data_IF_213640066753
#
_entry.id   IF_213640066753
#
_cell.length_a   1.000
_cell.length_b   1.000
_cell.length_c   1.000
_cell.angle_alpha   90.00
_cell.angle_beta   90.00
_cell.angle_gamma   90.00
#
_symmetry.space_group_name_H-M   'P 1'
#
loop_
_entity.id
_entity.type
_entity.pdbx_description
1 polymer ?
#
# COMPACT_ATOMS: atom_id res chain seq x y z
N UNK A 1 -4.26 8.28 -1.58
CA UNK A 1 -5.06 7.16 -2.27
C UNK A 1 -5.65 7.58 -3.62
N UNK A 2 -4.77 7.15 -4.31
CA UNK A 2 -5.28 7.42 -6.27
C UNK A 2 -6.28 6.43 -6.60
N UNK A 3 -7.48 6.87 -6.79
CA UNK A 3 -8.49 6.05 -7.52
C UNK A 3 -8.93 7.20 -8.69
N UNK A 4 -8.63 5.98 -9.48
CA UNK A 4 -8.76 6.74 -11.06
C UNK A 4 -10.17 5.92 -11.40
N UNK A 5 -11.27 6.60 -11.93
CA UNK A 5 -12.43 5.50 -12.45
C UNK A 5 -12.33 6.48 -14.05
N UNK A 6 -11.95 5.28 -15.09
CA UNK A 6 -12.64 5.93 -16.67
C UNK A 6 -14.08 5.20 -16.72
N UNK A 7 -14.26 6.58 -17.14
CA UNK A 7 -16.23 6.40 -17.41
C UNK A 7 -16.40 6.95 -18.93
N UNK A 8 -17.66 6.66 -19.18
CA UNK A 8 -18.19 7.30 -20.42
C UNK A 8 -19.22 8.23 -19.83
N UNK A 9 -20.33 9.07 -20.41
CA UNK A 9 -21.59 9.66 -19.91
C UNK A 9 -23.02 9.07 -19.78
N UNK A 10 -22.65 8.32 -20.50
CA UNK A 10 -24.27 7.12 -21.44
C UNK A 10 -23.57 5.82 -20.63
N UNK A 11 -22.65 5.38 -19.78
CA UNK A 11 -22.63 4.15 -19.30
C UNK A 11 -23.08 4.23 -17.55
N UNK A 12 -24.35 3.40 -17.39
CA UNK A 12 -24.84 3.12 -16.34
C UNK A 12 -23.64 2.21 -15.33
N UNK A 13 -23.01 1.68 -15.54
CA UNK A 13 -21.83 0.68 -14.70
C UNK A 13 -21.15 1.22 -14.32
N UNK A 14 -20.89 2.59 -14.86
CA UNK A 14 -19.80 3.84 -14.67
C UNK A 14 -20.46 4.68 -13.56
N UNK A 15 -21.66 5.29 -13.36
CA UNK A 15 -22.45 6.14 -12.33
C UNK A 15 -22.58 5.10 -11.35
N UNK A 16 -22.83 3.60 -11.39
CA UNK A 16 -23.05 2.84 -9.74
C UNK A 16 -21.68 2.26 -9.18
N UNK A 17 -20.41 2.51 -10.24
CA UNK A 17 -19.19 2.68 -9.67
C UNK A 17 -19.07 4.00 -8.86
N UNK A 18 -18.97 4.97 -9.21
CA UNK A 18 -18.84 6.29 -8.61
C UNK A 18 -19.68 6.19 -7.43
N UNK A 19 -20.69 5.65 -7.41
CA UNK A 19 -21.59 6.22 -6.43
C UNK A 19 -21.32 4.82 -5.54
N UNK A 20 -20.74 3.80 -5.58
CA UNK A 20 -19.96 2.68 -4.68
C UNK A 20 -19.38 3.53 -4.11
N UNK A 21 -18.64 3.91 -4.14
CA UNK A 21 -16.79 4.62 -4.14
C UNK A 21 -17.08 5.75 -3.13
N UNK A 22 -17.89 6.44 -3.61
CA UNK A 22 -18.77 7.77 -2.76
C UNK A 22 -19.42 7.53 -1.77
N UNK A 23 -19.97 6.30 -1.38
CA UNK A 23 -21.20 5.68 -0.06
C UNK A 23 -20.07 5.26 0.83
N UNK A 24 -18.71 4.50 0.16
CA UNK A 24 -17.68 4.00 1.15
C UNK A 24 -16.72 5.36 1.44
N UNK A 25 -16.87 6.71 1.28
CA UNK A 25 -15.94 7.77 2.01
C UNK A 25 -14.87 7.99 1.01
N UNK A 26 -14.47 7.19 -0.41
CA UNK A 26 -13.60 6.98 -1.16
C UNK A 26 -13.70 8.04 -2.61
N UNK A 27 -12.05 9.10 -2.15
CA UNK A 27 -12.24 10.70 -2.97
C UNK A 27 -11.76 9.46 -4.45
N UNK A 28 -11.69 10.10 -5.20
CA UNK A 28 -11.43 9.50 -6.33
C UNK A 28 -10.96 10.54 -7.78
N UNK A 29 -10.84 10.41 -8.84
CA UNK A 29 -10.91 11.39 -10.06
C UNK A 29 -11.68 10.53 -11.00
N UNK A 30 -11.93 11.01 -11.64
CA UNK A 30 -12.83 11.00 -12.84
C UNK A 30 -12.30 11.26 -13.93
N UNK A 31 -12.22 9.98 -15.13
CA UNK A 31 -11.48 10.18 -16.95
C UNK A 31 -12.36 10.24 -17.64
N UNK A 32 -13.37 11.07 -18.39
CA UNK A 32 -13.95 10.54 -19.49
C UNK A 32 -13.43 10.44 -20.81
N UNK A 33 -13.58 9.27 -21.15
CA UNK A 33 -12.55 8.72 -22.19
C UNK A 33 -13.23 9.08 -23.33
N UNK A 34 -14.43 9.54 -23.26
CA UNK A 34 -15.03 9.97 -24.52
C UNK A 34 -14.71 10.90 -25.68
N UNK A 35 -14.12 12.02 -24.54
CA UNK A 35 -13.53 13.25 -25.38
C UNK A 35 -12.06 13.42 -24.66
N UNK A 36 -11.45 12.28 -24.34
CA UNK A 36 -9.78 12.00 -24.53
C UNK A 36 -9.46 10.41 -24.86
N UNK A 37 -9.21 10.51 -26.43
CA UNK A 37 -8.11 9.42 -27.11
C UNK A 37 -6.83 8.72 -26.51
N UNK A 38 -5.92 9.71 -25.97
CA UNK A 38 -5.08 9.42 -25.10
C UNK A 38 -5.30 8.59 -24.03
N UNK A 39 -6.62 8.84 -23.02
CA UNK A 39 -7.01 8.00 -21.62
C UNK A 39 -7.52 7.06 -21.97
N UNK A 40 -8.31 6.69 -22.96
CA UNK A 40 -8.98 5.55 -23.66
C UNK A 40 -7.52 4.37 -24.81
N UNK A 41 -6.41 5.17 -25.05
CA UNK A 41 -5.97 4.50 -25.41
C UNK A 41 -4.83 3.53 -24.13
N UNK A 42 -4.46 4.17 -23.21
CA UNK A 42 -4.10 3.73 -21.78
C UNK A 42 -4.79 2.71 -20.92
N UNK A 43 -6.13 2.88 -20.89
CA UNK A 43 -7.25 1.86 -20.77
C UNK A 43 -7.33 0.53 -21.69
N UNK A 44 -7.04 0.92 -23.12
CA UNK A 44 -6.92 -0.50 -23.84
C UNK A 44 -5.05 -1.23 -23.91
N UNK A 45 -4.10 -0.68 -23.64
CA UNK A 45 -2.98 -0.86 -23.33
C UNK A 45 -2.46 -1.60 -22.07
N UNK A 46 -3.45 -0.95 -20.97
CA UNK A 46 -3.48 -1.70 -19.49
C UNK A 46 -4.08 -3.05 -19.31
N UNK A 47 -5.56 -3.06 -19.92
CA UNK A 47 -6.66 -4.22 -19.85
C UNK A 47 -6.64 -4.84 -20.76
N UNK A 48 -6.41 -4.73 -22.08
CA UNK A 48 -7.03 -5.22 -23.08
C UNK A 48 -8.44 -4.75 -23.52
N UNK A 49 -8.90 -4.32 -22.81
CA UNK A 49 -10.58 -3.69 -22.74
C UNK A 49 -10.44 -2.37 -23.48
N UNK A 50 -11.89 -2.33 -24.41
CA UNK A 50 -12.17 -0.96 -24.75
C UNK A 50 -14.05 -0.01 -24.25
N UNK A 51 -13.65 -1.53 -23.17
CA UNK A 51 -14.71 -1.06 -22.08
C UNK A 51 -14.36 -0.18 -20.92
N UNK A 52 -16.24 0.50 -20.76
CA UNK A 52 -15.48 1.12 -19.20
C UNK A 52 -16.80 0.56 -18.52
N UNK A 53 -16.73 0.69 -17.02
CA UNK A 53 -15.92 1.24 -16.43
C UNK A 53 -14.79 0.66 -16.15
N UNK A 54 -13.39 1.06 -16.10
CA UNK A 54 -12.14 0.66 -15.52
C UNK A 54 -11.64 1.51 -13.84
N UNK A 55 -11.79 1.30 -13.59
CA UNK A 55 -11.06 1.50 -11.73
C UNK A 55 -10.10 0.91 -11.49
N UNK A 56 -8.72 2.34 -11.60
CA UNK A 56 -7.34 1.97 -10.71
C UNK A 56 -7.46 2.32 -9.68
N UNK A 57 -6.68 1.39 -8.61
CA UNK A 57 -6.54 1.51 -7.49
C UNK A 57 -5.35 1.22 -7.07
N UNK A 58 -4.65 2.54 -7.08
CA UNK A 58 -2.95 2.14 -6.94
C UNK A 58 -2.89 1.43 -8.23
N UNK A 59 -1.72 0.46 -7.74
CA UNK A 59 -1.26 -0.76 -9.10
C UNK A 59 -2.54 -1.64 -9.28
N UNK A 60 -3.15 -1.52 -8.73
CA UNK A 60 -5.00 -2.58 -9.09
C UNK A 60 -5.76 -2.30 -10.06
N UNK A 61 -5.93 -2.86 -11.33
CA UNK A 61 -6.82 -2.75 -12.21
C UNK A 61 -7.87 -3.64 -12.16
N UNK A 62 -9.23 -2.87 -12.11
CA UNK A 62 -10.58 -2.97 -11.99
C UNK A 62 -11.62 -3.07 -13.27
N UNK A 63 -11.58 -4.10 -13.47
CA UNK A 63 -12.00 -3.99 -15.23
C UNK A 63 -13.68 -4.58 -14.46
N UNK A 64 -14.83 -3.77 -15.15
CA UNK A 64 -16.53 -2.95 -14.81
C UNK A 64 -16.49 -3.02 -13.49
N UNK A 65 -17.68 -2.93 -12.91
CA UNK A 65 -18.48 -2.77 -11.71
C UNK A 65 -18.75 -3.74 -11.00
N UNK A 66 -17.68 -4.30 -10.64
CA UNK A 66 -17.02 -5.54 -9.68
C UNK A 66 -17.30 -5.71 -7.77
N UNK A 67 -18.30 -5.46 -6.98
CA UNK A 67 -18.28 -4.90 -5.92
C UNK A 67 -17.79 -5.64 -4.93
N UNK A 68 -17.13 -7.53 -5.11
CA UNK A 68 -16.10 -7.80 -4.40
C UNK A 68 -15.07 -7.64 -4.57
N UNK A 69 -14.44 -7.07 -5.95
CA UNK A 69 -13.38 -6.94 -6.03
C UNK A 69 -12.80 -5.50 -5.55
N UNK A 70 -13.83 -4.47 -5.56
CA UNK A 70 -13.62 -3.07 -5.36
C UNK A 70 -14.01 -2.85 -3.74
N UNK A 71 -14.63 -4.15 -2.76
CA UNK A 71 -14.15 -4.11 -1.00
C UNK A 71 -12.80 -4.76 -1.08
N UNK A 72 -12.45 -5.81 -1.67
CA UNK A 72 -11.47 -6.57 -1.56
C UNK A 72 -10.17 -5.61 -1.31
N UNK A 73 -10.00 -4.65 -2.81
CA UNK A 73 -8.95 -3.06 -3.29
C UNK A 73 -9.22 -2.34 -2.49
N UNK A 74 -10.08 -1.93 -1.92
CA UNK A 74 -10.42 -0.82 -0.92
C UNK A 74 -10.07 -1.35 0.30
N UNK A 75 -10.41 -2.07 0.67
CA UNK A 75 -9.81 -3.42 2.09
C UNK A 75 -8.40 -3.50 2.08
N UNK A 76 -7.51 -3.73 1.21
CA UNK A 76 -6.53 -3.67 1.25
C UNK A 76 -5.55 -2.62 1.16
N UNK A 77 -6.20 -1.59 0.76
CA UNK A 77 -5.41 -0.36 0.88
C UNK A 77 -5.92 0.54 2.15
N UNK A 78 -7.03 -0.11 2.80
CA UNK A 78 -7.73 0.61 4.23
C UNK A 78 -7.05 0.04 5.32
N UNK A 79 -6.24 -1.18 5.09
CA UNK A 79 -5.34 -1.87 6.06
C UNK A 79 -4.14 -0.85 6.01
N UNK A 80 -3.82 -0.24 7.63
CA UNK A 80 -2.51 0.25 7.56
C UNK A 80 -1.36 -0.25 7.03
N UNK A 81 -0.74 -0.22 6.09
CA UNK A 81 0.48 -0.41 5.77
C UNK A 81 1.68 0.75 5.43
N UNK A 82 3.02 -0.33 6.12
CA UNK A 82 3.83 0.52 6.43
C UNK A 82 4.97 0.92 5.13
N UNK A 83 4.51 0.67 4.10
CA UNK A 83 5.44 0.95 2.79
C UNK A 83 6.56 0.74 2.78
N UNK A 84 7.17 -0.54 3.22
CA UNK A 84 8.03 -1.23 3.04
C UNK A 84 8.36 -3.08 2.33
N UNK A 85 8.56 -3.72 1.71
CA UNK A 85 8.51 -5.03 1.46
C UNK A 85 9.03 -5.53 2.88
N UNK A 86 8.58 -6.49 3.33
CA UNK A 86 9.75 -6.86 5.03
C UNK A 86 9.57 -8.99 4.43
N UNK A 87 10.79 -9.21 5.15
CA UNK A 87 10.51 -10.81 5.30
C UNK A 87 11.20 -11.01 6.56
N UNK A 88 11.03 -12.27 7.21
CA UNK A 88 11.93 -12.65 8.51
C UNK A 88 13.21 -12.43 8.46
N UNK A 89 13.82 -11.60 9.36
CA UNK A 89 15.20 -11.39 9.25
C UNK A 89 16.14 -12.69 9.00
N UNK A 90 15.59 -13.67 9.61
CA UNK A 90 16.48 -15.22 9.93
C UNK A 90 16.02 -15.31 8.78
N UNK A 91 15.61 -15.29 7.57
CA UNK A 91 15.23 -16.06 6.61
C UNK A 91 16.31 -15.16 5.04
N UNK A 92 16.26 -14.03 5.56
CA UNK A 92 16.91 -13.11 4.33
C UNK A 92 18.68 -12.57 4.76
N UNK A 93 18.60 -12.24 6.17
CA UNK A 93 20.36 -12.04 6.64
C UNK A 93 20.66 -13.12 7.32
N UNK A 94 21.37 -14.20 7.19
CA UNK A 94 21.73 -15.16 7.64
C UNK A 94 23.41 -14.98 7.83
N UNK A 95 23.66 -14.13 7.46
CA UNK A 95 25.09 -13.54 7.45
C UNK A 95 25.64 -11.93 8.00
N UNK A 96 24.85 -11.57 8.42
CA UNK A 96 25.16 -9.96 9.53
C UNK A 96 25.80 -10.04 10.38
N UNK A 97 26.73 -11.17 10.78
CA UNK A 97 27.36 -10.99 11.91
C UNK A 97 26.59 -11.13 13.49
N UNK A 98 24.81 -11.53 13.48
CA UNK A 98 24.32 -11.71 14.95
C UNK A 98 23.81 -13.02 14.76
N UNK A 99 23.67 -13.85 15.49
CA UNK A 99 23.47 -15.37 15.13
C UNK A 99 22.29 -15.44 15.31
N UNK A 100 21.35 -14.43 16.10
CA UNK A 100 19.95 -14.14 16.44
C UNK A 100 19.37 -12.92 15.84
N UNK A 101 19.48 -12.90 14.35
CA UNK A 101 17.84 -11.82 14.33
C UNK A 101 16.99 -12.41 13.71
N UNK A 102 16.05 -12.23 14.77
CA UNK A 102 15.05 -11.90 15.32
C UNK A 102 14.65 -10.07 14.92
N UNK A 103 13.13 -10.20 13.94
CA UNK A 103 12.94 -8.77 13.39
C UNK A 103 12.89 -9.17 12.14
N UNK A 104 11.74 -8.20 11.24
CA UNK A 104 11.51 -7.90 10.15
C UNK A 104 12.42 -6.94 9.47
N UNK A 105 13.45 -8.09 8.66
CA UNK A 105 14.37 -7.67 7.33
C UNK A 105 13.62 -6.30 6.13
N UNK A 106 14.05 -5.50 6.39
CA UNK A 106 13.41 -4.23 5.39
C UNK A 106 14.19 -4.66 3.98
N UNK A 107 13.15 -4.60 2.90
CA UNK A 107 13.89 -4.68 1.39
C UNK A 107 13.18 -3.63 0.72
N UNK A 108 12.68 -2.90 -0.14
CA UNK A 108 12.17 -2.01 -0.96
C UNK A 108 11.26 -1.32 0.06
N UNK A 109 11.77 0.06 -0.07
CA UNK A 109 10.82 1.19 1.08
C UNK A 109 10.12 1.81 -0.60
N UNK A 110 8.76 2.07 -0.48
CA UNK A 110 8.40 3.17 -1.08
C UNK A 110 8.36 4.77 -0.88
N UNK A 111 8.71 5.51 -2.16
CA UNK A 111 8.58 6.72 -1.79
C UNK A 111 7.47 7.73 -1.22
N UNK A 112 7.08 7.98 -0.31
CA UNK A 112 6.47 9.12 0.93
C UNK A 112 6.24 7.89 1.45
N UNK A 113 6.30 6.45 1.27
CA UNK A 113 5.72 6.08 2.90
C UNK A 113 5.64 6.16 4.22
N UNK A 114 5.07 5.98 5.01
CA UNK A 114 5.15 5.92 6.36
C UNK A 114 7.18 5.51 6.82
N UNK A 115 7.30 4.21 6.35
CA UNK A 115 8.41 3.86 6.24
C UNK A 115 9.83 4.64 6.08
N UNK A 116 9.75 5.11 4.94
CA UNK A 116 10.17 6.25 4.38
C UNK A 116 10.36 7.24 5.32
N UNK A 117 9.35 7.90 5.91
CA UNK A 117 9.30 8.90 6.55
C UNK A 117 10.01 8.76 7.93
N UNK A 118 10.11 7.65 8.56
CA UNK A 118 11.20 6.97 9.63
C UNK A 118 12.52 6.32 9.29
N UNK A 119 12.41 7.21 7.85
CA UNK A 119 14.27 7.08 7.45
C UNK A 119 14.60 5.75 7.09
N UNK A 120 13.57 4.21 7.35
CA UNK A 120 14.20 3.13 6.66
C UNK A 120 14.55 2.97 5.50
N UNK A 121 15.88 2.02 5.07
CA UNK A 121 16.36 1.91 3.73
C UNK A 121 16.32 0.46 4.27
N UNK A 122 16.72 -0.20 2.13
CA UNK A 122 16.72 -1.56 2.48
C UNK A 122 17.94 -1.89 3.22
N UNK A 123 17.75 -3.09 3.40
CA UNK A 123 19.02 -3.63 4.38
C UNK A 123 18.59 -3.73 6.12
N UNK A 124 17.52 -2.60 6.32
CA UNK A 124 17.28 -2.26 7.86
C UNK A 124 16.73 -3.58 8.12
N UNK A 125 16.81 -3.84 9.85
CA UNK A 125 16.02 -4.62 10.54
C UNK A 125 15.20 -4.24 11.51
N UNK A 126 14.23 -4.40 11.62
CA UNK A 126 12.89 -3.77 12.05
C UNK A 126 12.87 -4.40 13.76
N UNK A 127 13.00 -4.27 14.68
CA UNK A 127 13.12 -4.92 16.23
C UNK A 127 12.27 -4.47 17.11
N UNK A 128 11.66 -3.41 17.01
CA UNK A 128 10.51 -2.83 17.79
C UNK A 128 9.35 -2.01 17.27
N UNK A 129 8.19 -1.69 17.26
CA UNK A 129 7.37 -0.51 17.04
C UNK A 129 6.43 -0.49 17.89
N UNK A 130 6.32 0.76 18.61
CA UNK A 130 5.36 1.34 19.53
C UNK A 130 5.58 0.31 20.79
N UNK A 131 6.71 -0.19 21.48
CA UNK A 131 6.69 -0.80 22.29
C UNK A 131 6.90 -2.60 22.13
N UNK A 132 6.02 -2.54 21.09
CA UNK A 132 5.99 -4.01 20.70
C UNK A 132 7.24 -4.23 20.14
N UNK A 133 7.50 -5.78 20.62
CA UNK A 133 8.56 -6.72 20.21
C UNK A 133 8.40 -7.28 18.61
N UNK A 134 9.42 -6.85 17.83
CA UNK A 134 8.69 -7.49 16.55
C UNK A 134 10.36 -9.09 15.98
N UNK A 135 9.94 -9.83 16.27
CA UNK A 135 10.59 -11.04 15.78
C UNK A 135 10.44 -11.85 14.87
N UNK A 136 9.75 -11.14 13.80
CA UNK A 136 9.57 -11.46 12.11
C UNK A 136 8.29 -11.12 11.51
N UNK A 137 8.55 -11.14 10.19
CA UNK A 137 7.60 -9.76 9.40
C UNK A 137 6.00 -9.99 9.86
N UNK A 138 5.86 -11.54 10.27
CA UNK A 138 4.27 -11.36 10.65
C UNK A 138 3.82 -10.38 12.29
N UNK A 139 4.54 -10.10 13.20
CA UNK A 139 4.87 -9.59 14.14
C UNK A 139 4.70 -8.13 13.70
N UNK A 140 5.64 -7.54 12.25
CA UNK A 140 5.56 -6.12 12.18
C UNK A 140 3.94 -6.21 11.68
N UNK A 141 3.18 -7.06 10.81
CA UNK A 141 2.21 -6.54 10.02
C UNK A 141 1.27 -6.27 10.99
N UNK A 142 0.89 -7.12 11.59
CA UNK A 142 -0.04 -7.12 13.01
C UNK A 142 0.17 -5.99 13.68
N UNK A 143 1.14 -5.53 14.21
CA UNK A 143 1.57 -4.33 14.99
C UNK A 143 1.30 -2.84 13.94
N UNK A 144 1.21 -3.28 12.29
CA UNK A 144 1.13 -1.94 11.82
C UNK A 144 -0.28 -2.01 11.69
N UNK A 145 -1.14 -3.00 11.26
CA UNK A 145 -2.67 -3.26 11.17
C UNK A 145 -3.30 -2.66 12.58
N UNK A 146 -2.72 -2.68 13.67
CA UNK A 146 -3.23 -1.59 14.65
C UNK A 146 -3.08 -0.32 14.57
N UNK A 147 -1.79 0.46 14.02
CA UNK A 147 -1.72 1.66 13.60
C UNK A 147 -3.05 2.34 13.18
N UNK A 148 -3.22 3.65 13.79
CA UNK A 148 -5.09 4.54 13.38
C UNK A 148 -3.82 5.86 12.19
N UNK A 149 -3.89 6.08 11.46
CA UNK A 149 -3.87 7.39 10.48
C UNK A 149 -3.23 8.79 11.68
N UNK A 150 -1.78 9.04 11.15
CA UNK A 150 -2.04 10.30 12.27
C UNK A 150 -1.54 9.73 14.18
N UNK A 151 -1.62 8.18 14.17
CA UNK A 151 -0.94 8.11 15.43
C UNK A 151 0.58 8.64 15.30
N UNK A 152 1.09 8.58 16.45
CA UNK A 152 2.26 8.71 16.76
C UNK A 152 3.10 7.38 16.80
N UNK A 153 4.26 6.89 16.09
CA UNK A 153 5.20 5.98 15.79
C UNK A 153 6.21 6.18 16.40
N UNK A 154 6.86 5.03 17.15
CA UNK A 154 8.22 5.22 17.20
C UNK A 154 8.76 3.54 16.74
N UNK A 155 9.79 3.68 16.40
CA UNK A 155 10.43 2.68 15.49
C UNK A 155 11.55 2.46 16.11
N UNK A 156 12.10 1.37 16.25
CA UNK A 156 13.76 0.93 16.68
C UNK A 156 14.26 -0.18 15.40
N UNK A 157 15.25 0.01 15.03
CA UNK A 157 15.61 -0.68 14.06
C UNK A 157 16.85 -1.02 14.07
N UNK A 158 17.56 -1.58 13.43
CA UNK A 158 19.41 -2.28 13.12
C UNK A 158 19.34 -1.50 11.53
N UNK A 159 21.24 -1.18 11.58
CA UNK A 159 21.60 -1.14 10.16
C UNK A 159 22.79 -1.47 10.20
N UNK A 160 22.84 -2.57 10.37
CA UNK A 160 24.56 -3.38 10.17
C UNK A 160 24.27 -3.11 11.68
N UNK A 161 25.45 -2.94 12.42
CA UNK A 161 25.42 -3.56 14.05
C UNK A 161 24.71 -2.52 14.94
N UNK A 162 24.49 -1.25 14.21
CA UNK A 162 24.05 -0.08 14.90
C UNK A 162 22.65 0.24 15.51
N UNK A 163 22.45 0.40 16.56
CA UNK A 163 20.75 0.46 16.89
C UNK A 163 20.45 1.97 16.52
N UNK A 164 19.13 2.08 15.75
CA UNK A 164 18.25 3.75 15.74
C UNK A 164 17.40 3.50 16.33
N UNK A 165 16.74 4.70 16.64
CA UNK A 165 15.74 4.68 17.25
C UNK A 165 14.89 6.09 16.64
N UNK A 166 13.77 5.88 16.06
CA UNK A 166 12.99 7.16 15.24
C UNK A 166 11.83 7.50 15.63
N UNK A 167 10.92 8.55 15.51
CA UNK A 167 10.13 8.79 15.75
C UNK A 167 9.38 9.51 14.56
N UNK A 168 8.06 9.16 14.42
CA UNK A 168 7.31 9.95 13.74
C UNK A 168 6.11 9.76 14.14
N UNK A 169 4.78 10.66 12.49
CA UNK A 169 3.66 10.31 12.86
C UNK A 169 3.32 9.14 11.62
N UNK A 170 2.49 8.43 11.51
CA UNK A 170 2.17 7.52 10.63
C UNK A 170 1.08 8.19 9.37
#
# INVERSE_FOLDING_TARGET
>A
MDVTIYSTPTCRYCRMAKQYLSEKGVAFREIDISHDPAAAQEVVDRTGQMGVPVIVIGEQTIIGFDRPRLDQALSQWQRPSFGAAVADASKVAPGLGSPLFLGAYVGRVRPGSPAERLGLMPGDVIIELNMQRIANADDLEKAVTSLSQGSRISLVFLRGERRFTNEGIF
#
